data_IF_305818108252
#
_entry.id   IF_305818108252
#
_cell.length_a   1.000
_cell.length_b   1.000
_cell.length_c   1.000
_cell.angle_alpha   90.00
_cell.angle_beta   90.00
_cell.angle_gamma   90.00
#
_symmetry.space_group_name_H-M   'P 1'
#
loop_
_entity.id
_entity.type
_entity.pdbx_description
1 polymer ?
#
# COMPACT_ATOMS: atom_id res chain seq x y z
N UNK A 1 -26.42 36.73 27.30
CA UNK A 1 -25.47 36.16 27.11
C UNK A 1 -24.72 35.34 27.48
N UNK A 2 -24.57 34.07 28.25
CA UNK A 2 -23.49 33.67 29.02
C UNK A 2 -22.34 32.96 28.00
N UNK A 3 -21.63 33.36 27.56
CA UNK A 3 -20.76 32.93 26.47
C UNK A 3 -19.73 31.83 27.62
N UNK A 4 -19.83 30.49 27.40
CA UNK A 4 -19.48 29.47 28.34
C UNK A 4 -17.87 29.30 27.28
N UNK A 5 -16.79 29.93 28.47
CA UNK A 5 -15.38 29.74 28.29
C UNK A 5 -15.45 28.23 27.78
N UNK A 6 -14.95 27.55 26.83
CA UNK A 6 -14.26 26.51 26.77
C UNK A 6 -13.02 25.70 28.10
N UNK A 7 -12.20 26.83 28.31
CA UNK A 7 -11.40 26.63 29.38
C UNK A 7 -11.88 26.26 30.91
N UNK A 8 -13.56 26.65 30.96
CA UNK A 8 -14.54 25.77 31.58
C UNK A 8 -14.58 24.70 32.28
N UNK A 9 -14.64 23.56 31.14
CA UNK A 9 -15.22 22.55 31.03
C UNK A 9 -13.87 21.84 31.66
N UNK A 10 -14.38 20.91 32.11
CA UNK A 10 -13.56 19.51 33.11
C UNK A 10 -12.28 18.81 31.69
N UNK A 11 -11.75 18.74 31.93
CA UNK A 11 -10.74 18.09 31.36
C UNK A 11 -10.47 16.76 30.65
N UNK A 12 -11.75 15.35 31.42
CA UNK A 12 -12.51 14.66 30.36
C UNK A 12 -13.51 15.07 29.55
N UNK A 13 -14.05 16.25 29.75
CA UNK A 13 -15.07 16.56 28.63
C UNK A 13 -14.37 16.75 27.23
N UNK A 14 -13.72 17.73 27.59
CA UNK A 14 -12.45 18.32 26.52
C UNK A 14 -11.81 16.62 25.88
N UNK A 15 -11.66 15.99 26.59
CA UNK A 15 -10.70 14.56 26.17
C UNK A 15 -11.63 13.86 25.36
N UNK A 16 -13.11 13.56 26.00
CA UNK A 16 -14.11 13.55 25.21
C UNK A 16 -14.72 13.89 23.81
N UNK A 17 -14.45 15.45 23.70
CA UNK A 17 -14.65 15.97 22.50
C UNK A 17 -13.74 16.03 21.29
N UNK A 18 -12.15 15.56 21.80
CA UNK A 18 -11.36 16.00 20.95
C UNK A 18 -11.47 14.19 20.63
N UNK A 19 -11.72 13.23 21.55
CA UNK A 19 -11.72 11.96 20.42
C UNK A 19 -12.60 11.27 19.70
N UNK A 20 -13.00 12.56 18.56
CA UNK A 20 -14.27 12.64 17.69
C UNK A 20 -13.72 13.54 16.81
N UNK A 21 -12.10 14.03 17.13
CA UNK A 21 -11.69 15.28 16.14
C UNK A 21 -10.45 14.05 15.60
N UNK A 22 -9.81 14.40 14.13
CA UNK A 22 -8.60 13.56 13.64
C UNK A 22 -7.27 13.91 14.48
N UNK A 23 -6.05 12.85 14.10
CA UNK A 23 -5.29 13.05 14.85
C UNK A 23 -4.51 14.67 14.76
N UNK A 24 -5.12 14.80 13.36
CA UNK A 24 -4.56 16.53 12.49
C UNK A 24 -5.20 17.29 13.45
N UNK A 25 -6.36 17.23 13.56
CA UNK A 25 -7.22 18.82 14.19
C UNK A 25 -6.78 18.51 15.79
N UNK A 26 -6.60 17.22 16.30
CA UNK A 26 -6.08 17.27 18.15
C UNK A 26 -4.98 18.04 17.85
N UNK A 27 -4.17 18.15 17.39
CA UNK A 27 -2.59 18.68 17.07
C UNK A 27 -2.98 20.24 17.03
N UNK A 28 -4.00 20.61 16.10
CA UNK A 28 -4.17 22.53 16.08
C UNK A 28 -4.90 22.62 17.20
N UNK A 29 -5.73 22.13 17.67
CA UNK A 29 -6.45 22.18 19.10
C UNK A 29 -5.48 22.71 20.65
N UNK A 30 -4.39 21.60 20.30
CA UNK A 30 -3.42 21.85 21.40
C UNK A 30 -2.99 23.71 21.33
N UNK A 31 -2.98 24.16 20.52
CA UNK A 31 -2.68 25.88 20.29
C UNK A 31 -3.82 26.13 20.45
N UNK A 32 -4.57 26.29 20.79
CA UNK A 32 -6.06 27.09 21.12
C UNK A 32 -6.14 27.92 22.27
N UNK A 33 -5.84 26.73 23.57
CA UNK A 33 -5.85 27.23 25.07
C UNK A 33 -5.13 25.94 25.62
N UNK A 34 -4.45 26.60 26.92
CA UNK A 34 -4.06 25.53 27.91
C UNK A 34 -4.60 24.19 27.69
N UNK A 35 -5.82 24.07 28.70
CA UNK A 35 -6.70 23.11 28.44
C UNK A 35 -6.54 22.36 27.82
N UNK A 36 -6.69 22.63 26.18
CA UNK A 36 -6.65 21.79 25.35
C UNK A 36 -5.13 21.28 24.94
N UNK A 37 -4.04 21.75 25.57
CA UNK A 37 -3.14 21.89 25.23
C UNK A 37 -2.85 20.24 26.52
N UNK A 38 -3.23 20.53 27.24
CA UNK A 38 -3.08 19.35 28.39
C UNK A 38 -3.89 18.46 27.99
N UNK A 39 -5.45 18.54 27.32
CA UNK A 39 -6.11 17.27 27.05
C UNK A 39 -5.65 16.66 25.59
N UNK A 40 -4.95 17.26 24.99
CA UNK A 40 -4.53 16.40 23.69
C UNK A 40 -3.11 15.83 23.92
N UNK A 41 -2.61 15.66 24.94
CA UNK A 41 -1.29 15.25 25.02
C UNK A 41 -2.05 13.85 25.75
N UNK A 42 -3.16 13.67 26.51
CA UNK A 42 -3.17 12.54 26.85
C UNK A 42 -3.20 11.01 25.90
N UNK A 43 -2.80 9.87 26.93
CA UNK A 43 -2.50 8.97 26.28
C UNK A 43 -3.76 7.81 26.13
N UNK A 44 -4.91 8.17 27.02
CA UNK A 44 -6.57 7.63 26.78
C UNK A 44 -6.83 8.08 25.19
N UNK A 45 -6.13 9.23 24.55
CA UNK A 45 -7.03 9.72 23.55
C UNK A 45 -6.25 9.20 22.58
N UNK A 46 -4.78 9.38 22.14
CA UNK A 46 -3.96 8.74 21.15
C UNK A 46 -3.93 6.90 21.20
N UNK A 47 -4.45 6.06 22.28
CA UNK A 47 -4.82 4.73 22.70
C UNK A 47 -6.17 4.79 21.06
N UNK A 48 -7.03 5.74 21.49
CA UNK A 48 -8.20 5.18 19.84
C UNK A 48 -7.27 5.32 18.55
N UNK A 49 -6.34 6.26 18.40
CA UNK A 49 -5.56 6.16 16.90
C UNK A 49 -4.80 5.03 17.16
N UNK A 50 -4.30 4.35 18.07
CA UNK A 50 -3.89 3.03 17.58
C UNK A 50 -4.26 2.10 17.88
N UNK A 51 -3.96 0.93 16.06
CA UNK A 51 -4.78 -0.34 16.44
C UNK A 51 -5.00 -1.24 17.22
N UNK A 52 -5.67 -1.65 17.32
CA UNK A 52 -6.21 -2.56 18.87
C UNK A 52 -4.86 -3.31 19.10
N UNK A 53 -4.03 -3.86 18.05
CA UNK A 53 -3.46 -5.10 17.92
C UNK A 53 -1.66 -4.05 17.81
N UNK A 54 -1.45 -2.64 18.00
CA UNK A 54 -0.08 -2.34 18.46
C UNK A 54 0.72 -2.80 19.34
N UNK A 55 0.26 -3.79 19.93
CA UNK A 55 1.65 -4.82 20.61
C UNK A 55 1.93 -5.79 20.42
N UNK A 56 0.96 -6.28 19.17
CA UNK A 56 1.56 -7.59 18.57
C UNK A 56 2.39 -6.99 17.49
N UNK A 57 2.63 -5.54 16.89
CA UNK A 57 2.72 -4.71 16.00
C UNK A 57 4.40 -4.83 16.03
N UNK A 58 4.51 -4.13 18.08
CA UNK A 58 5.75 -3.78 18.28
C UNK A 58 6.74 -5.07 17.93
N UNK A 59 5.59 -6.10 18.96
CA UNK A 59 7.07 -7.38 18.97
C UNK A 59 7.35 -7.54 18.21
N UNK A 60 6.85 -7.41 16.21
CA UNK A 60 7.23 -8.02 15.03
C UNK A 60 8.41 -7.02 14.54
N UNK A 61 8.87 -5.78 15.31
CA UNK A 61 9.33 -5.13 14.50
C UNK A 61 10.83 -5.46 14.40
N UNK A 62 11.46 -4.99 13.50
CA UNK A 62 13.13 -5.27 13.24
C UNK A 62 14.08 -4.79 13.93
N UNK A 63 13.61 -3.51 14.16
CA UNK A 63 14.14 -2.27 15.10
C UNK A 63 13.02 -2.01 16.24
N UNK A 64 13.53 -1.57 17.51
CA UNK A 64 12.47 -1.89 18.67
C UNK A 64 12.34 -0.52 18.39
N UNK A 65 11.06 0.42 18.77
CA UNK A 65 11.02 1.63 18.70
C UNK A 65 10.42 1.91 20.50
N UNK A 66 11.64 3.10 21.00
CA UNK A 66 11.74 3.75 22.16
C UNK A 66 10.32 4.56 22.32
N UNK A 67 9.19 4.94 23.10
CA UNK A 67 8.08 5.78 23.12
C UNK A 67 8.03 6.15 24.54
N UNK A 68 7.59 7.61 24.60
CA UNK A 68 7.66 7.73 26.17
C UNK A 68 5.72 8.43 26.33
N UNK A 69 4.96 8.21 24.81
CA UNK A 69 3.62 8.61 25.14
C UNK A 69 3.16 7.51 23.88
N UNK A 70 1.90 7.31 24.04
CA UNK A 70 0.94 7.14 23.24
C UNK A 70 0.80 7.97 21.70
N UNK A 71 0.96 9.24 21.55
CA UNK A 71 1.51 10.25 20.55
C UNK A 71 2.60 9.79 20.09
N UNK A 72 3.21 9.88 21.01
CA UNK A 72 5.12 9.57 20.37
C UNK A 72 4.62 8.49 19.43
N UNK A 73 4.34 7.15 20.12
CA UNK A 73 4.18 6.42 19.48
C UNK A 73 3.55 6.07 17.88
N UNK A 74 2.25 6.64 18.04
CA UNK A 74 1.89 6.98 16.70
C UNK A 74 2.17 7.71 15.37
N UNK A 75 2.91 8.91 16.26
CA UNK A 75 3.63 9.62 15.19
C UNK A 75 5.18 8.87 14.66
N UNK A 76 5.52 7.89 15.30
CA UNK A 76 6.48 6.97 15.23
C UNK A 76 6.11 5.79 13.81
N UNK A 77 4.51 5.41 13.98
CA UNK A 77 4.34 4.20 13.19
C UNK A 77 3.55 5.41 11.80
N UNK A 78 3.33 6.14 12.11
CA UNK A 78 3.18 6.99 10.55
C UNK A 78 4.13 7.13 9.78
N UNK A 79 5.82 6.77 10.25
CA UNK A 79 6.14 6.40 9.42
C UNK A 79 6.19 5.02 9.33
N UNK A 80 7.08 4.55 7.98
CA UNK A 80 7.37 3.19 7.56
C UNK A 80 8.21 2.94 8.24
N UNK A 81 7.90 1.26 9.30
CA UNK A 81 8.49 0.47 9.14
C UNK A 81 8.48 -0.73 9.18
N UNK A 82 9.71 -1.37 9.78
CA UNK A 82 10.33 -2.95 9.24
C UNK A 82 9.39 -3.82 10.00
N UNK A 83 9.04 -4.82 9.94
CA UNK A 83 8.25 -6.14 10.29
C UNK A 83 9.08 -7.29 9.95
N UNK A 84 8.71 -8.22 10.60
CA UNK A 84 8.87 -9.68 9.93
C UNK A 84 9.95 -10.20 9.27
N UNK A 85 11.53 -10.25 10.07
CA UNK A 85 12.37 -9.98 9.21
C UNK A 85 12.91 -8.82 8.50
N UNK A 86 12.09 -7.87 8.11
CA UNK A 86 12.38 -7.09 7.46
C UNK A 86 11.55 -7.35 5.93
N UNK A 87 11.03 -8.32 5.69
CA UNK A 87 10.12 -8.91 4.65
C UNK A 87 8.59 -7.93 4.24
N UNK A 88 8.21 -7.33 5.43
CA UNK A 88 7.40 -6.69 5.43
C UNK A 88 7.51 -5.52 5.84
N UNK A 89 6.28 -3.93 5.97
CA UNK A 89 6.62 -2.98 6.31
C UNK A 89 5.02 -2.24 6.69
N UNK A 90 5.36 -1.90 7.49
CA UNK A 90 3.78 -1.54 8.29
C UNK A 90 3.81 0.58 8.46
N UNK A 91 3.00 1.01 8.28
CA UNK A 91 2.77 2.43 8.66
C UNK A 91 1.18 2.75 9.07
N UNK A 92 0.73 3.78 9.49
CA UNK A 92 -0.47 4.04 9.79
C UNK A 92 -0.65 5.58 9.06
N UNK A 93 -1.93 5.63 8.48
CA UNK A 93 -2.58 6.98 7.96
C UNK A 93 -2.38 7.50 8.67
N UNK A 94 -1.59 9.24 8.50
CA UNK A 94 -1.97 9.76 9.48
C UNK A 94 -3.22 10.90 9.62
N UNK A 95 -4.25 10.22 8.64
CA UNK A 95 -5.43 10.67 9.75
C UNK A 95 -6.73 10.33 9.76
N UNK A 96 -6.46 8.68 9.79
CA UNK A 96 -7.47 8.13 10.07
C UNK A 96 -6.35 6.84 10.81
N UNK A 97 -5.70 6.89 11.28
CA UNK A 97 -4.27 5.64 11.92
C UNK A 97 -4.59 4.16 11.52
N UNK A 98 -5.46 4.29 10.17
CA UNK A 98 -5.60 2.91 9.66
C UNK A 98 -4.33 2.30 9.20
N UNK A 99 -4.59 0.93 9.24
CA UNK A 99 -2.96 0.16 8.74
C UNK A 99 -3.27 0.25 7.46
N UNK A 100 -1.59 0.93 7.04
CA UNK A 100 -1.25 0.73 5.36
C UNK A 100 0.16 -0.61 5.73
N UNK A 101 0.31 -1.64 4.52
CA UNK A 101 1.32 -2.35 5.21
C UNK A 101 1.82 -2.59 2.90
N UNK A 102 3.05 -2.78 3.26
CA UNK A 102 3.99 -3.58 1.59
C UNK A 102 4.63 -4.56 2.19
N UNK A 103 4.61 -5.77 0.89
CA UNK A 103 5.23 -7.12 0.99
C UNK A 103 6.17 -6.92 0.24
N UNK A 104 7.54 -6.99 0.42
CA UNK A 104 8.42 -7.27 0.06
C UNK A 104 8.15 -8.21 -1.85
N UNK A 105 9.29 -7.87 -2.54
CA UNK A 105 9.70 -9.50 -3.18
C UNK A 105 9.65 -9.93 -2.85
N UNK A 106 10.00 -10.15 -1.67
CA UNK A 106 10.89 -11.76 -0.97
C UNK A 106 9.28 -12.39 -0.64
N UNK A 107 8.88 -11.76 -0.40
CA UNK A 107 7.29 -12.11 0.48
C UNK A 107 6.18 -12.48 -1.03
N UNK A 108 6.56 -12.44 -2.15
CA UNK A 108 6.11 -12.86 -3.07
C UNK A 108 6.06 -13.99 -3.52
N UNK A 109 5.03 -14.95 -4.33
CA UNK A 109 5.17 -16.10 -5.04
C UNK A 109 4.97 -15.77 -6.32
N UNK A 110 6.25 -15.86 -6.98
CA UNK A 110 6.57 -15.85 -7.88
C UNK A 110 6.70 -17.09 -8.98
N UNK A 111 6.81 -17.67 -10.14
CA UNK A 111 7.06 -18.49 -10.81
C UNK A 111 8.26 -18.33 -11.54
N UNK A 112 9.41 -19.64 -10.76
CA UNK A 112 10.52 -19.80 -11.21
C UNK A 112 11.85 -18.70 -10.55
N UNK A 113 10.81 -17.75 -9.87
CA UNK A 113 11.84 -17.09 -8.81
C UNK A 113 12.96 -17.26 -8.48
N UNK A 114 13.15 -18.38 -7.91
CA UNK A 114 14.95 -19.30 -7.86
C UNK A 114 15.65 -19.46 -8.72
N UNK A 115 15.25 -19.66 -10.31
CA UNK A 115 15.71 -20.10 -11.49
C UNK A 115 16.63 -18.82 -12.37
N UNK A 116 18.00 -18.70 -11.86
CA UNK A 116 18.43 -17.25 -12.32
C UNK A 116 18.87 -17.34 -13.81
N UNK A 117 18.47 -17.89 -14.55
CA UNK A 117 17.91 -17.74 -16.28
C UNK A 117 16.82 -16.64 -16.68
N UNK A 118 15.55 -16.86 -15.50
CA UNK A 118 14.68 -15.77 -15.20
C UNK A 118 14.22 -14.48 -14.60
N UNK A 119 15.40 -15.20 -13.45
CA UNK A 119 14.84 -13.33 -12.44
C UNK A 119 16.64 -13.29 -11.88
N UNK A 120 16.87 -12.61 -11.63
CA UNK A 120 18.16 -11.66 -10.99
C UNK A 120 17.21 -10.90 -9.84
N UNK A 121 17.60 -11.15 -7.98
CA UNK A 121 17.85 -10.74 -7.02
C UNK A 121 18.75 -9.80 -7.00
N UNK A 122 18.78 -8.79 -6.42
CA UNK A 122 19.60 -7.79 -6.36
C UNK A 122 19.27 -6.55 -5.37
N UNK A 123 20.17 -5.85 -4.89
CA UNK A 123 20.11 -5.03 -3.90
C UNK A 123 19.63 -4.00 -4.49
N UNK A 124 18.36 -2.90 -4.27
CA UNK A 124 18.79 -1.55 -5.21
C UNK A 124 18.82 -0.41 -4.20
N UNK A 125 19.20 0.88 -4.16
CA UNK A 125 19.30 1.63 -3.58
C UNK A 125 18.08 2.26 -3.19
N UNK A 126 17.31 2.46 -4.36
CA UNK A 126 15.93 3.34 -3.66
C UNK A 126 15.17 2.16 -3.35
N UNK A 127 15.22 0.71 -2.99
CA UNK A 127 13.99 0.02 -2.55
C UNK A 127 14.10 0.30 -1.12
N UNK A 128 12.70 0.03 -0.37
CA UNK A 128 12.25 -0.07 1.00
C UNK A 128 12.74 -0.93 1.86
N UNK A 129 12.80 -2.24 0.42
CA UNK A 129 13.53 -3.28 1.09
C UNK A 129 15.07 -3.78 1.07
N UNK A 130 15.33 -4.56 1.08
CA UNK A 130 16.72 -5.17 1.22
C UNK A 130 17.31 -5.59 -0.38
N UNK A 131 16.50 -6.22 -1.13
CA UNK A 131 16.41 -6.89 -2.50
C UNK A 131 15.08 -6.40 -2.94
N UNK A 132 15.30 -6.65 -4.35
CA UNK A 132 13.89 -6.37 -5.22
C UNK A 132 14.56 -7.72 -6.39
N UNK A 133 13.57 -8.06 -7.17
CA UNK A 133 13.27 -8.61 -8.14
C UNK A 133 13.55 -8.50 -9.92
N UNK A 134 14.46 -8.46 -10.70
CA UNK A 134 14.50 -8.14 -11.63
C UNK A 134 14.09 -9.34 -12.95
N UNK A 135 13.59 -9.28 -13.75
CA UNK A 135 12.84 -10.15 -14.50
C UNK A 135 13.98 -9.90 -15.89
N UNK A 136 14.63 -11.36 -16.35
CA UNK A 136 15.29 -11.31 -17.28
C UNK A 136 14.76 -11.94 -18.32
N UNK A 137 14.19 -12.55 -18.44
CA UNK A 137 13.23 -13.19 -19.80
C UNK A 137 12.37 -14.55 -19.21
N UNK A 138 10.91 -13.85 -19.60
CA UNK A 138 10.53 -15.39 -19.45
C UNK A 138 9.09 -15.30 -20.56
N UNK A 139 8.67 -16.20 -20.86
CA UNK A 139 7.39 -16.03 -21.82
C UNK A 139 5.89 -16.20 -20.44
N UNK A 140 5.87 -17.14 -19.77
CA UNK A 140 5.12 -17.16 -18.51
C UNK A 140 5.48 -15.85 -17.19
N UNK A 141 4.44 -15.31 -16.98
CA UNK A 141 4.74 -13.96 -16.32
C UNK A 141 3.88 -14.45 -14.70
N UNK A 142 4.21 -15.00 -14.24
CA UNK A 142 2.95 -14.88 -12.82
C UNK A 142 3.53 -14.36 -11.62
N UNK A 143 2.81 -13.35 -11.26
CA UNK A 143 2.67 -12.78 -9.84
C UNK A 143 2.04 -12.76 -8.77
N UNK A 144 1.65 -13.58 -7.75
CA UNK A 144 0.66 -13.69 -6.52
C UNK A 144 1.42 -13.19 -5.14
N UNK A 145 0.24 -12.99 -4.18
CA UNK A 145 0.65 -12.46 -3.01
C UNK A 145 -0.32 -12.62 -2.25
N UNK A 146 -0.25 -12.99 -1.06
CA UNK A 146 -1.28 -12.82 0.39
C UNK A 146 -0.75 -12.53 1.64
N UNK A 147 -2.30 -11.70 1.91
CA UNK A 147 -2.11 -11.36 3.35
C UNK A 147 -3.24 -11.25 4.04
N UNK A 148 -2.99 -11.78 5.57
CA UNK A 148 -3.50 -12.33 6.13
C UNK A 148 -4.80 -10.81 6.55
N UNK A 149 -5.93 -10.75 6.48
CA UNK A 149 -6.64 -9.68 6.96
C UNK A 149 -6.83 -8.57 8.29
N UNK A 150 -6.17 -9.72 9.46
CA UNK A 150 -5.41 -9.09 10.67
C UNK A 150 -4.79 -8.38 10.73
N UNK A 151 -3.61 -8.37 9.44
CA UNK A 151 -2.90 -6.79 9.13
C UNK A 151 -3.12 -5.94 8.93
N UNK A 152 -4.58 -5.97 8.09
CA UNK A 152 -5.12 -4.59 8.08
C UNK A 152 -5.81 -4.09 8.99
N UNK A 153 -6.58 -3.42 8.54
CA UNK A 153 -7.37 -2.21 9.93
C UNK A 153 -8.95 -2.98 9.65
N UNK A 154 -9.98 -3.42 10.65
CA UNK A 154 -11.27 -4.09 9.90
C UNK A 154 -12.13 -2.66 9.40
N UNK A 155 -13.18 -2.75 8.62
CA UNK A 155 -14.34 -1.99 8.43
C UNK A 155 -13.50 -0.64 7.36
N UNK A 156 -13.15 -1.28 6.29
CA UNK A 156 -11.98 -0.16 5.71
C UNK A 156 -11.84 -0.56 4.38
N UNK A 157 -12.02 -0.11 3.52
CA UNK A 157 -11.95 -0.46 2.11
C UNK A 157 -10.31 0.14 1.50
N UNK A 158 -9.68 -1.39 0.82
CA UNK A 158 -8.12 -1.27 0.78
C UNK A 158 -8.33 -1.10 -1.11
N UNK A 159 -7.37 -0.65 -1.70
CA UNK A 159 -6.75 -0.53 -3.14
C UNK A 159 -5.05 -1.72 -2.69
N UNK A 160 -4.59 -2.14 -3.38
CA UNK A 160 -3.60 -2.94 -3.54
C UNK A 160 -2.95 -2.94 -5.08
N UNK A 161 -1.42 -2.19 -4.57
CA UNK A 161 -1.03 -1.80 -5.86
C UNK A 161 0.58 -2.49 -6.09
N UNK A 162 0.74 -2.90 -6.91
CA UNK A 162 2.15 -4.00 -7.34
C UNK A 162 3.08 -2.61 -7.73
N UNK A 163 4.33 -2.16 -6.93
CA UNK A 163 5.35 -1.31 -7.12
C UNK A 163 6.56 -2.21 -7.40
N UNK A 164 6.70 -1.00 -9.24
CA UNK A 164 7.22 -1.69 -10.10
C UNK A 164 8.43 -0.23 -10.89
N UNK A 165 9.66 -1.06 -11.54
CA UNK A 165 10.53 -0.55 -12.36
C UNK A 165 10.44 -0.77 -13.86
N UNK A 166 10.98 -0.41 -14.70
CA UNK A 166 11.38 -0.79 -16.05
C UNK A 166 12.39 -0.31 -16.18
N UNK A 167 13.84 -1.45 -16.42
CA UNK A 167 14.82 -1.42 -16.85
C UNK A 167 15.32 -0.63 -18.42
N UNK A 168 16.31 -0.15 -18.55
CA UNK A 168 16.64 0.29 -19.92
C UNK A 168 16.52 -0.71 -20.93
N UNK A 169 16.82 -1.80 -20.40
CA UNK A 169 16.60 -2.89 -20.98
C UNK A 169 15.31 -3.58 -21.57
N UNK A 170 14.34 -3.37 -20.97
CA UNK A 170 13.23 -3.81 -21.17
C UNK A 170 12.30 -4.17 -22.22
N UNK A 171 11.80 -4.85 -22.23
CA UNK A 171 11.19 -5.46 -23.78
C UNK A 171 9.67 -6.53 -23.68
N UNK A 172 9.17 -6.76 -24.19
CA UNK A 172 7.72 -7.07 -24.30
C UNK A 172 7.34 -7.04 -23.78
N UNK A 173 7.14 -6.43 -22.52
CA UNK A 173 5.92 -6.67 -21.34
C UNK A 173 5.18 -5.66 -21.80
N UNK A 174 4.82 -4.78 -23.17
CA UNK A 174 3.48 -4.23 -23.85
C UNK A 174 3.17 -4.56 -25.04
N UNK A 175 3.37 -6.11 -25.23
CA UNK A 175 2.85 -6.72 -26.10
C UNK A 175 1.55 -7.36 -26.14
N UNK A 176 1.57 -8.02 -24.89
CA UNK A 176 -0.09 -8.38 -24.52
C UNK A 176 -0.47 -7.46 -23.29
N UNK A 177 -1.39 -7.84 -22.90
CA UNK A 177 -2.15 -7.50 -21.36
C UNK A 177 -2.07 -8.31 -20.58
N UNK A 178 -1.72 -8.25 -19.35
CA UNK A 178 -1.81 -8.72 -18.35
C UNK A 178 -2.93 -8.13 -17.75
N UNK A 179 -3.45 -9.85 -16.67
CA UNK A 179 -4.34 -9.73 -15.96
C UNK A 179 -3.97 -9.56 -14.58
N UNK A 180 -4.97 -8.46 -13.74
CA UNK A 180 -4.46 -8.63 -12.54
C UNK A 180 -6.05 -8.50 -11.90
N UNK A 181 -5.72 -9.34 -10.30
CA UNK A 181 -7.09 -9.52 -9.73
C UNK A 181 -6.86 -9.52 -8.35
N UNK A 182 -8.07 -9.05 -7.62
CA UNK A 182 -7.53 -9.28 -5.87
C UNK A 182 -8.98 -10.27 -5.72
N UNK A 183 -9.07 -10.78 -4.88
CA UNK A 183 -9.69 -12.16 -4.50
C UNK A 183 -9.55 -11.98 -2.81
N UNK A 184 -10.83 -11.85 -2.09
CA UNK A 184 -11.13 -11.65 -0.30
C UNK A 184 -12.32 -12.60 -0.31
N UNK A 185 -12.60 -13.70 0.29
CA UNK A 185 -13.47 -14.82 0.48
C UNK A 185 -14.28 -15.07 -0.57
N UNK A 186 -15.32 -14.64 -1.04
CA UNK A 186 -16.06 -14.96 -2.07
C UNK A 186 -16.40 -13.75 -3.18
N UNK A 187 -15.49 -12.69 -3.05
CA UNK A 187 -15.13 -11.23 -3.58
C UNK A 187 -14.18 -11.69 -4.54
N UNK A 188 -14.18 -11.21 -5.46
CA UNK A 188 -12.98 -11.53 -7.03
C UNK A 188 -13.64 -10.15 -7.79
N UNK A 189 -12.40 -9.22 -8.05
CA UNK A 189 -12.22 -8.44 -8.81
C UNK A 189 -11.08 -8.88 -9.62
N UNK A 190 -11.12 -8.51 -11.22
CA UNK A 190 -10.62 -8.94 -12.36
C UNK A 190 -10.32 -7.89 -13.36
N UNK A 191 -9.04 -7.26 -13.68
CA UNK A 191 -8.68 -6.23 -14.74
C UNK A 191 -7.99 -6.84 -15.77
N UNK A 192 -7.34 -6.16 -17.19
CA UNK A 192 -6.57 -6.03 -17.64
C UNK A 192 -5.95 -4.60 -17.84
N UNK A 193 -4.41 -5.16 -17.77
CA UNK A 193 -3.68 -3.65 -17.92
C UNK A 193 -2.67 -4.14 -19.09
N UNK A 194 -2.19 -2.64 -19.29
CA UNK A 194 -0.57 -2.94 -20.31
C UNK A 194 0.23 -2.48 -19.24
N UNK A 195 1.94 -3.69 -19.11
CA UNK A 195 2.47 -3.09 -18.58
C UNK A 195 3.51 -1.96 -19.54
N UNK A 196 2.87 -1.11 -19.65
CA UNK A 196 3.54 0.31 -20.46
C UNK A 196 4.22 1.14 -19.67
N UNK A 197 5.35 1.63 -19.88
CA UNK A 197 6.13 2.73 -19.12
C UNK A 197 5.68 3.85 -20.00
N UNK A 198 4.75 4.82 -18.85
CA UNK A 198 3.92 6.06 -19.47
C UNK A 198 4.82 6.86 -20.62
N UNK A 199 6.03 7.13 -20.18
CA UNK A 199 7.32 8.06 -21.15
C UNK A 199 7.46 7.60 -22.78
N UNK A 200 7.44 6.49 -22.72
CA UNK A 200 7.24 5.39 -23.86
C UNK A 200 6.01 6.24 -25.24
N UNK A 201 6.41 6.77 -26.07
CA UNK A 201 6.32 7.53 -26.90
C UNK A 201 5.35 6.05 -27.68
N UNK A 202 4.09 6.29 -28.36
CA UNK A 202 3.54 5.30 -29.06
C UNK A 202 3.75 5.79 -30.56
N UNK A 203 4.45 4.64 -31.33
CA UNK A 203 4.98 4.65 -32.38
C UNK A 203 3.70 3.91 -33.16
N UNK A 204 2.63 3.66 -33.16
CA UNK A 204 1.25 3.16 -33.15
C UNK A 204 0.60 3.89 -33.97
N UNK A 205 0.39 3.90 -35.50
CA UNK A 205 -0.58 4.28 -36.17
C UNK A 205 -1.77 4.84 -35.33
N UNK A 206 -2.27 6.37 -35.44
CA UNK A 206 -3.20 6.48 -34.95
C UNK A 206 -4.91 6.02 -34.76
N UNK A 207 -4.84 4.66 -35.74
CA UNK A 207 -5.94 4.20 -36.60
C UNK A 207 -6.44 3.34 -35.98
N UNK A 208 -5.49 2.70 -34.55
CA UNK A 208 -6.14 1.48 -33.97
C UNK A 208 -6.38 1.26 -32.74
N UNK A 209 -5.81 2.53 -32.43
CA UNK A 209 -6.44 2.62 -30.86
C UNK A 209 -7.81 3.13 -30.64
N UNK A 210 -8.19 4.23 -31.49
CA UNK A 210 -9.81 4.56 -31.88
C UNK A 210 -10.53 3.21 -32.11
N UNK A 211 -10.03 2.12 -32.60
CA UNK A 211 -11.17 0.94 -32.65
C UNK A 211 -10.92 0.07 -31.42
N UNK A 212 -9.90 -0.42 -30.87
CA UNK A 212 -9.45 -0.86 -29.47
C UNK A 212 -10.75 0.20 -28.62
N UNK A 213 -10.49 1.47 -28.09
CA UNK A 213 -10.94 2.18 -27.06
C UNK A 213 -12.49 2.14 -27.44
N UNK A 214 -13.22 2.25 -28.64
CA UNK A 214 -14.44 2.03 -29.35
C UNK A 214 -15.14 0.68 -28.76
N UNK A 215 -14.49 -0.30 -29.08
CA UNK A 215 -14.34 -2.08 -28.62
C UNK A 215 -15.13 -2.13 -27.53
N UNK A 216 -13.74 -1.69 -26.29
CA UNK A 216 -13.73 -2.42 -25.42
C UNK A 216 -13.62 -0.85 -24.06
N UNK A 217 -15.03 -0.57 -23.62
CA UNK A 217 -15.23 0.83 -22.70
C UNK A 217 -14.66 0.03 -21.42
N UNK A 218 -13.11 -0.36 -21.55
CA UNK A 218 -11.88 -0.43 -20.28
C UNK A 218 -11.16 0.65 -20.51
N UNK A 219 -11.11 2.10 -20.13
CA UNK A 219 -9.86 2.95 -19.74
C UNK A 219 -8.48 2.05 -19.65
N UNK A 220 -7.83 2.05 -20.68
CA UNK A 220 -6.37 0.98 -20.55
C UNK A 220 -5.85 1.56 -19.65
N UNK A 221 -5.75 0.58 -18.09
CA UNK A 221 -4.97 1.38 -16.77
C UNK A 221 -3.50 0.90 -17.26
N UNK A 222 -2.70 2.02 -16.88
CA UNK A 222 -1.12 2.06 -17.60
C UNK A 222 -0.27 2.39 -15.78
N UNK A 223 0.51 1.78 -15.97
CA UNK A 223 1.82 2.42 -14.46
C UNK A 223 1.41 3.50 -14.19
N UNK A 224 1.21 4.13 -13.00
CA UNK A 224 1.00 5.53 -12.70
C UNK A 224 2.66 5.58 -12.53
N UNK A 225 3.32 6.91 -12.40
CA UNK A 225 4.65 7.46 -11.37
C UNK A 225 4.18 7.87 -10.32
N UNK A 226 4.84 7.51 -9.67
CA UNK A 226 4.90 8.22 -8.39
C UNK A 226 6.61 8.89 -7.88
N UNK A 227 6.38 9.65 -6.89
CA UNK A 227 7.01 10.51 -6.20
C UNK A 227 8.88 10.24 -6.23
N UNK A 228 9.00 8.59 -5.71
CA UNK A 228 9.94 7.93 -5.60
C UNK A 228 10.62 7.35 -6.68
N UNK A 229 9.99 7.89 -7.85
CA UNK A 229 10.73 7.44 -9.63
C UNK A 229 9.83 6.01 -9.53
N UNK A 230 9.30 5.13 -8.62
CA UNK A 230 8.23 3.98 -8.97
C UNK A 230 7.66 4.18 -10.15
N UNK A 231 7.07 2.69 -10.25
CA UNK A 231 5.36 2.96 -11.35
C UNK A 231 4.69 2.20 -9.97
N UNK A 232 3.52 2.60 -9.84
CA UNK A 232 2.29 1.62 -9.34
C UNK A 232 1.10 1.46 -10.65
N UNK A 233 1.26 -0.13 -10.08
CA UNK A 233 0.15 -1.01 -10.95
C UNK A 233 -1.01 -1.58 -9.74
N UNK A 234 -2.36 -0.59 -9.87
CA UNK A 234 -3.38 -1.01 -9.38
C UNK A 234 -3.71 -2.35 -9.53
N UNK A 235 -3.86 -3.24 -8.39
CA UNK A 235 -4.37 -4.97 -8.90
C UNK A 235 -6.23 -5.08 -8.87
N UNK A 236 -6.16 -4.00 -7.77
CA UNK A 236 -8.04 -3.84 -7.24
C UNK A 236 -7.91 -3.58 -5.90
N UNK A 237 -9.13 -3.84 -5.69
CA UNK A 237 -9.91 -3.12 -4.77
C UNK A 237 -10.62 -3.87 -3.62
N UNK A 238 -10.99 -4.04 -2.02
CA UNK A 238 -11.39 -4.52 -1.31
C UNK A 238 -12.22 -4.58 -0.07
N UNK A 239 -12.99 -4.82 0.66
CA UNK A 239 -13.57 -4.44 1.77
C UNK A 239 -12.87 -5.28 2.84
N UNK A 240 -12.39 -5.03 3.91
CA UNK A 240 -11.97 -5.84 5.38
C UNK A 240 -13.17 -5.44 6.20
N UNK A 241 -14.26 -6.64 6.86
CA UNK A 241 -15.35 -6.86 7.21
C UNK A 241 -14.81 -6.68 8.96
N UNK A 242 -13.80 -7.20 8.92
CA UNK A 242 -12.98 -7.76 10.38
C UNK A 242 -13.26 -9.38 10.19
N UNK A 243 -13.54 -9.67 8.93
CA UNK A 243 -13.21 -11.18 9.51
C UNK A 243 -12.25 -11.68 8.96
N UNK A 244 -11.49 -12.98 9.47
CA UNK A 244 -10.04 -14.01 9.23
C UNK A 244 -10.26 -14.44 7.81
N UNK A 245 -9.81 -13.65 7.19
CA UNK A 245 -9.91 -13.97 5.92
C UNK A 245 -8.35 -14.08 5.21
N UNK A 246 -8.34 -14.25 4.05
CA UNK A 246 -6.78 -14.49 3.27
C UNK A 246 -7.21 -13.24 1.75
N UNK A 247 -6.22 -11.94 1.69
CA UNK A 247 -6.48 -11.80 0.38
C UNK A 247 -5.51 -12.14 -0.33
N UNK A 248 -5.82 -12.46 -1.68
CA UNK A 248 -5.02 -12.97 -2.49
C UNK A 248 -5.43 -11.86 -3.59
N UNK A 249 -3.58 -11.63 -4.36
CA UNK A 249 -3.16 -10.89 -5.33
C UNK A 249 -3.08 -10.91 -6.70
N UNK A 250 -3.01 -10.66 -7.69
CA UNK A 250 -2.06 -11.60 -8.49
C UNK A 250 -1.97 -10.89 -9.96
N UNK A 251 -1.48 -10.69 -10.62
CA UNK A 251 -0.74 -10.33 -11.58
C UNK A 251 -0.06 -11.36 -12.56
N UNK A 252 -0.77 -11.98 -14.03
CA UNK A 252 -0.47 -12.98 -14.70
C UNK A 252 -0.97 -12.60 -15.75
N UNK A 253 0.28 -12.88 -16.99
CA UNK A 253 0.63 -12.85 -18.04
C UNK A 253 0.89 -14.25 -18.87
N UNK A 254 0.03 -15.36 -19.05
CA UNK A 254 0.31 -16.60 -19.00
C UNK A 254 -0.19 -16.94 -20.14
N UNK A 255 -0.78 -16.19 -21.47
CA UNK A 255 -1.72 -16.82 -22.17
C UNK A 255 -0.89 -16.59 -23.72
N UNK A 256 0.56 -15.69 -23.49
CA UNK A 256 1.38 -15.68 -24.64
C UNK A 256 2.67 -16.18 -24.56
N UNK A 257 3.37 -16.35 -25.60
CA UNK A 257 4.29 -17.09 -26.08
C UNK A 257 5.82 -16.07 -26.50
N UNK A 258 5.05 -14.59 -26.29
CA UNK A 258 6.23 -13.98 -26.75
C UNK A 258 7.36 -13.78 -25.45
N UNK A 259 8.88 -13.29 -25.63
CA UNK A 259 9.79 -13.07 -24.73
C UNK A 259 9.57 -11.90 -24.04
N UNK A 260 9.47 -11.46 -22.66
CA UNK A 260 9.49 -9.86 -21.88
C UNK A 260 10.39 -10.50 -20.98
N UNK A 261 11.04 -8.88 -20.87
CA UNK A 261 12.05 -8.74 -19.56
C UNK A 261 12.31 -7.25 -19.35
N UNK A 262 12.93 -7.31 -18.39
CA UNK A 262 13.31 -5.92 -17.37
C UNK A 262 12.38 -5.28 -16.54
N UNK A 263 11.39 -6.07 -15.92
CA UNK A 263 10.77 -5.79 -15.21
C UNK A 263 11.62 -5.66 -13.81
N UNK A 264 11.29 -5.02 -13.14
CA UNK A 264 11.98 -4.78 -11.39
C UNK A 264 10.50 -5.07 -11.02
N UNK A 265 10.42 -5.75 -9.72
CA UNK A 265 9.59 -5.57 -8.88
C UNK A 265 9.69 -5.43 -7.70
N UNK A 266 9.41 -4.31 -6.78
CA UNK A 266 9.51 -4.21 -5.45
C UNK A 266 9.00 -4.60 -4.28
N UNK A 267 7.94 -5.27 -4.42
CA UNK A 267 6.69 -5.26 -3.73
C UNK A 267 5.23 -5.17 -4.10
N UNK A 268 4.18 -5.52 -3.15
CA UNK A 268 3.02 -4.73 -3.27
C UNK A 268 2.91 -3.61 -1.95
N UNK A 269 2.00 -3.11 -2.34
CA UNK A 269 1.52 -1.72 -1.33
C UNK A 269 0.17 -2.25 -1.61
N UNK A 270 -0.52 -1.89 0.15
CA UNK A 270 -1.79 -2.39 0.42
C UNK A 270 -2.18 -1.14 1.31
N UNK A 271 -3.19 -0.40 0.55
CA UNK A 271 -3.40 1.55 1.46
C UNK A 271 -5.14 1.65 1.42
N UNK A 272 -5.60 2.07 2.66
CA UNK A 272 -6.86 2.54 2.53
C UNK A 272 -7.42 3.32 1.36
N UNK A 273 -8.38 3.12 1.14
CA UNK A 273 -9.12 3.65 0.16
C UNK A 273 -9.37 5.55 0.83
N UNK A 274 -9.00 6.29 0.03
CA UNK A 274 -9.29 7.24 0.01
C UNK A 274 -10.70 7.99 0.05
N UNK A 275 -11.48 8.00 0.52
CA UNK A 275 -12.90 8.59 0.54
C UNK A 275 -12.83 10.23 -0.65
#
# INVERSE_FOLDING_TARGET
MYEMKLDLLPQDCIGYILSFASARDICRMSLVSPAMRVASESDILWEKFLPLDYEEVLSRLVSPIVFKSKKELFLKLCNPVLIDKGEKMLWLDKLTGKKSCMLSARELSITWADHPLYWSWKPLLQSRFAEVVELISIWWLEINAKINTRMLSPNTSYKAYLIVKFANRAYGLDSLHSKVSVEVSNYRTNRTIYLRHPDRKIQLSERLYTLSSVYTGNEDTVPCKREDGWLEIELGEFYNDGSEDEVKMSLKEVSGAHLKGGLIVGGIEIRPKKE
#
